data_IF_665538289856
#
_entry.id   IF_665538289856
#
_cell.length_a   1.000
_cell.length_b   1.000
_cell.length_c   1.000
_cell.angle_alpha   90.00
_cell.angle_beta   90.00
_cell.angle_gamma   90.00
#
_symmetry.space_group_name_H-M   'P 1'
#
loop_
_entity.id
_entity.type
_entity.pdbx_description
1 polymer ?
#
# COMPACT_ATOMS: atom_id res chain seq x y z
N UNK A 1 -24.04 10.94 -12.71
CA UNK A 1 -23.92 11.37 -13.87
C UNK A 1 -22.60 11.66 -14.36
N UNK A 2 -21.90 11.85 -15.51
CA UNK A 2 -20.62 11.80 -16.09
C UNK A 2 -19.53 12.64 -15.54
N UNK A 3 -18.11 12.56 -15.19
CA UNK A 3 -17.59 12.91 -14.84
C UNK A 3 -17.20 14.40 -15.33
N UNK A 4 -16.43 15.57 -14.44
CA UNK A 4 -16.04 16.52 -14.71
C UNK A 4 -15.13 16.38 -16.28
N UNK A 5 -15.40 16.62 -17.44
CA UNK A 5 -14.64 16.64 -18.41
C UNK A 5 -13.32 17.01 -18.52
N UNK A 6 -13.13 17.29 -17.37
CA UNK A 6 -11.58 18.00 -17.61
C UNK A 6 -10.60 17.15 -16.75
N UNK A 7 -9.67 16.77 -16.69
CA UNK A 7 -7.97 15.81 -16.31
C UNK A 7 -8.62 16.51 -14.86
N UNK A 8 -8.40 15.56 -13.86
CA UNK A 8 -8.28 15.92 -12.28
C UNK A 8 -6.60 16.53 -12.27
N UNK A 9 -6.81 17.91 -11.61
CA UNK A 9 -5.53 18.56 -11.35
C UNK A 9 -4.56 17.89 -10.57
N UNK A 10 -3.08 17.86 -10.79
CA UNK A 10 -2.51 17.58 -9.67
C UNK A 10 -1.46 17.79 -9.25
N UNK A 11 -1.47 18.26 -7.64
CA UNK A 11 -0.20 19.45 -7.04
C UNK A 11 0.52 18.27 -6.45
N UNK A 12 2.04 18.92 -6.44
CA UNK A 12 3.14 17.89 -6.01
C UNK A 12 2.85 18.37 -4.01
N UNK A 13 3.58 17.09 -3.94
CA UNK A 13 3.09 16.60 -2.67
C UNK A 13 4.72 16.00 -1.84
N UNK A 14 5.22 16.27 -1.10
CA UNK A 14 6.12 15.71 -0.25
C UNK A 14 5.52 14.10 0.23
N UNK A 15 6.45 12.95 0.10
CA UNK A 15 5.88 11.66 0.79
C UNK A 15 6.88 11.59 1.45
N UNK A 16 6.80 11.06 3.16
CA UNK A 16 6.89 11.07 4.17
C UNK A 16 7.78 9.40 3.99
N UNK A 17 9.39 10.01 4.37
CA UNK A 17 10.16 8.65 4.57
C UNK A 17 9.98 7.89 5.83
N UNK A 18 9.93 6.59 6.36
CA UNK A 18 9.73 6.23 7.78
C UNK A 18 11.23 5.58 8.08
N UNK A 19 11.20 5.63 9.26
CA UNK A 19 12.26 5.14 9.92
C UNK A 19 12.23 2.90 9.74
N UNK A 20 13.51 2.84 9.99
CA UNK A 20 12.90 1.28 9.59
C UNK A 20 12.21 0.26 10.56
N UNK A 21 11.80 0.99 11.60
CA UNK A 21 11.21 0.34 12.91
C UNK A 21 9.84 0.90 12.93
N UNK A 22 8.93 1.66 12.14
CA UNK A 22 8.17 2.22 11.85
C UNK A 22 7.25 0.72 11.19
N UNK A 23 5.76 0.94 11.45
CA UNK A 23 4.83 0.05 11.44
C UNK A 23 3.81 0.50 10.35
N UNK A 24 3.31 0.16 9.09
CA UNK A 24 2.51 0.99 8.31
C UNK A 24 1.20 0.20 9.47
N UNK A 25 0.58 1.46 9.26
CA UNK A 25 -0.89 1.65 9.98
C UNK A 25 -0.83 1.29 11.77
N UNK A 26 0.28 1.67 12.11
CA UNK A 26 0.73 1.67 13.94
C UNK A 26 1.35 2.90 13.98
N UNK A 27 0.90 4.22 14.75
CA UNK A 27 -0.58 3.78 15.15
C UNK A 27 -2.04 3.95 14.18
N UNK A 28 -3.24 3.78 13.59
CA UNK A 28 -4.16 3.89 12.98
C UNK A 28 -3.72 4.83 12.86
N UNK A 29 -4.36 5.62 10.68
CA UNK A 29 -4.28 7.00 10.43
C UNK A 29 -5.30 7.33 10.94
N UNK A 30 -5.57 8.80 11.61
CA UNK A 30 -6.80 9.55 11.82
C UNK A 30 -8.25 9.07 10.62
N UNK A 31 -8.00 9.11 9.51
CA UNK A 31 -9.03 9.30 8.86
C UNK A 31 -10.08 7.63 8.74
N UNK A 32 -9.26 6.72 9.48
CA UNK A 32 -10.11 5.33 9.72
C UNK A 32 -10.92 5.43 10.90
N UNK A 33 -10.62 6.65 11.55
CA UNK A 33 -11.25 6.80 12.85
C UNK A 33 -12.63 8.11 12.62
N UNK A 34 -12.37 9.39 11.37
CA UNK A 34 -13.30 10.05 11.17
C UNK A 34 -14.18 9.76 10.35
N UNK A 35 -15.55 9.90 10.92
CA UNK A 35 -16.56 9.70 9.90
C UNK A 35 -16.65 10.29 8.65
N UNK A 36 -16.62 10.02 7.65
CA UNK A 36 -17.00 10.63 5.95
C UNK A 36 -17.77 11.22 6.03
N UNK A 37 -17.41 12.26 5.20
CA UNK A 37 -18.46 13.42 5.13
C UNK A 37 -19.79 13.29 4.71
N UNK A 38 -20.94 13.71 5.01
CA UNK A 38 -22.11 13.17 5.14
C UNK A 38 -23.02 13.46 3.45
N UNK A 39 -22.40 14.53 2.36
CA UNK A 39 -22.91 14.52 1.27
C UNK A 39 -21.52 14.48 0.50
N UNK A 40 -21.26 13.17 0.21
CA UNK A 40 -20.05 13.01 -1.26
C UNK A 40 -20.74 12.68 -2.68
N UNK A 41 -21.07 13.44 -3.50
CA UNK A 41 -21.29 13.03 -4.31
C UNK A 41 -20.67 12.09 -5.19
N UNK A 42 -21.00 11.15 -5.78
CA UNK A 42 -20.57 10.30 -6.93
C UNK A 42 -19.85 10.70 -7.64
N UNK A 43 -18.90 10.07 -8.12
CA UNK A 43 -17.97 10.20 -9.64
C UNK A 43 -17.64 11.47 -9.46
N UNK A 44 -17.25 12.04 -8.14
CA UNK A 44 -16.62 13.53 -8.10
C UNK A 44 -15.28 13.99 -8.53
N UNK A 45 -14.65 13.55 -9.35
CA UNK A 45 -13.22 13.86 -9.87
C UNK A 45 -13.16 12.43 -11.09
N UNK A 46 -12.67 13.07 -12.35
CA UNK A 46 -12.17 12.36 -12.99
C UNK A 46 -10.80 11.35 -12.14
N UNK A 47 -10.83 9.83 -13.30
CA UNK A 47 -9.62 9.30 -12.55
C UNK A 47 -8.47 9.60 -12.74
N UNK A 48 -7.31 9.75 -12.09
CA UNK A 48 -5.90 9.91 -12.23
C UNK A 48 -5.09 8.89 -11.79
N UNK A 49 -3.78 8.32 -12.15
CA UNK A 49 -2.72 7.86 -11.81
C UNK A 49 -1.79 8.27 -11.28
N UNK A 50 -1.45 7.58 -10.05
CA UNK A 50 0.19 8.06 -9.27
C UNK A 50 1.20 7.02 -9.71
N UNK A 51 2.45 6.83 -10.55
CA UNK A 51 3.37 6.44 -10.70
C UNK A 51 4.46 6.18 -9.78
N UNK A 52 4.72 4.80 -9.58
CA UNK A 52 6.34 4.72 -9.36
C UNK A 52 7.11 5.28 -9.75
N UNK A 53 8.14 6.16 -8.65
CA UNK A 53 9.32 6.79 -9.01
C UNK A 53 10.35 5.94 -9.34
N UNK A 54 10.29 4.40 -9.42
CA UNK A 54 11.56 3.51 -10.26
C UNK A 54 10.30 2.29 -10.74
N UNK A 55 11.31 0.96 -10.72
CA UNK A 55 10.90 -0.24 -11.35
C UNK A 55 10.26 -0.89 -10.84
N UNK A 56 10.08 -0.56 -8.74
CA UNK A 56 9.92 -1.63 -8.06
C UNK A 56 9.34 -0.57 -6.80
N UNK A 57 7.75 -1.06 -6.65
CA UNK A 57 6.78 -0.32 -4.99
C UNK A 57 7.58 -0.19 -3.86
N UNK A 58 9.13 -0.57 -3.78
CA UNK A 58 9.99 0.16 -2.77
C UNK A 58 10.63 1.35 -3.10
N UNK A 59 10.70 1.58 -4.73
CA UNK A 59 11.66 2.81 -4.74
C UNK A 59 10.64 4.23 -4.67
N UNK A 60 9.47 3.94 -4.09
CA UNK A 60 8.47 4.79 -4.15
C UNK A 60 7.52 5.51 -5.16
N UNK A 61 7.11 6.35 -4.74
CA UNK A 61 5.55 7.09 -5.18
C UNK A 61 6.00 8.73 -5.62
N UNK A 62 5.12 8.58 -7.13
CA UNK A 62 5.36 10.33 -7.25
C UNK A 62 4.01 11.09 -6.40
N UNK A 63 4.54 11.96 -5.28
CA UNK A 63 3.98 12.79 -4.35
C UNK A 63 3.09 13.85 -5.06
N UNK A 64 1.92 13.28 -5.45
CA UNK A 64 1.02 13.77 -6.24
C UNK A 64 -0.09 13.62 -5.61
N UNK A 65 -1.12 14.99 -4.95
CA UNK A 65 -2.35 15.08 -4.59
C UNK A 65 -3.33 15.50 -5.40
N UNK A 66 -4.45 15.10 -5.43
CA UNK A 66 -5.58 15.66 -6.37
C UNK A 66 -6.23 16.26 -5.21
N UNK A 67 -6.76 17.83 -5.20
CA UNK A 67 -7.28 18.74 -4.68
C UNK A 67 -8.94 18.33 -4.47
N UNK A 68 -9.48 17.59 -5.31
CA UNK A 68 -10.68 16.88 -5.30
C UNK A 68 -10.78 15.76 -4.35
N UNK A 69 -9.83 15.18 -3.31
CA UNK A 69 -9.86 14.32 -2.52
C UNK A 69 -9.95 14.85 -0.92
N UNK A 70 -10.09 16.36 -1.07
CA UNK A 70 -10.09 16.63 -0.06
C UNK A 70 -11.72 17.02 0.31
N UNK A 71 -12.74 16.93 -1.15
CA UNK A 71 -14.12 17.03 -0.97
C UNK A 71 -14.05 15.58 -0.63
N UNK A 72 -13.71 14.27 -0.52
CA UNK A 72 -13.86 13.44 -0.41
C UNK A 72 -13.66 13.19 1.13
N UNK A 73 -13.00 14.19 2.41
CA UNK A 73 -12.62 13.89 3.18
C UNK A 73 -11.27 13.35 3.43
N UNK A 74 -10.38 12.95 2.48
CA UNK A 74 -9.03 12.72 2.38
C UNK A 74 -8.20 13.65 2.25
N UNK A 75 -7.66 13.91 3.40
CA UNK A 75 -6.79 15.26 3.68
C UNK A 75 -5.60 14.64 3.06
N UNK A 76 -4.79 16.01 2.72
CA UNK A 76 -3.36 15.50 2.09
C UNK A 76 -2.09 15.17 2.89
N UNK A 77 -2.33 14.90 4.40
CA UNK A 77 -1.48 14.47 4.91
C UNK A 77 -1.99 12.70 4.83
N UNK A 78 -3.11 12.37 5.16
CA UNK A 78 -3.20 10.93 4.92
C UNK A 78 -2.68 10.76 3.61
N UNK A 79 -2.42 11.30 2.36
CA UNK A 79 -2.81 10.85 1.27
C UNK A 79 -1.39 10.99 1.27
N UNK A 80 -0.35 11.46 1.62
CA UNK A 80 1.32 11.50 2.06
C UNK A 80 1.20 10.31 2.55
N UNK A 81 0.76 9.81 3.59
CA UNK A 81 0.99 8.81 4.92
C UNK A 81 0.55 7.61 4.12
N UNK A 82 -0.49 7.58 3.33
CA UNK A 82 -1.05 6.03 2.43
C UNK A 82 0.43 5.94 1.40
N UNK A 83 1.08 6.37 1.14
CA UNK A 83 1.81 6.58 -0.54
C UNK A 83 3.42 6.38 0.72
N UNK A 84 3.52 6.76 2.12
CA UNK A 84 4.78 6.45 2.67
C UNK A 84 4.59 4.87 3.20
N UNK A 85 3.39 4.60 3.60
CA UNK A 85 2.84 3.33 3.95
C UNK A 85 3.11 2.18 2.95
N UNK A 86 2.77 2.87 1.86
CA UNK A 86 3.17 1.34 0.67
C UNK A 86 4.43 1.56 0.27
N UNK A 87 4.78 2.96 0.43
CA UNK A 87 7.16 2.43 -0.01
C UNK A 87 7.42 1.58 1.06
N UNK A 88 6.60 1.54 2.17
CA UNK A 88 7.64 1.08 3.56
C UNK A 88 7.10 -0.44 3.82
N UNK A 89 6.00 -0.35 3.15
CA UNK A 89 5.34 -1.91 3.33
C UNK A 89 5.90 -2.96 2.42
N UNK A 90 6.61 -2.36 0.95
CA UNK A 90 6.97 -2.90 0.24
C UNK A 90 8.67 -3.32 1.06
N UNK A 91 9.42 -2.31 1.46
CA UNK A 91 10.51 -2.39 1.63
C UNK A 91 10.97 -3.45 2.68
N UNK A 92 9.20 -3.33 3.49
CA UNK A 92 9.33 -5.01 4.71
C UNK A 92 9.75 -5.98 4.06
N UNK A 93 8.32 -5.82 2.79
CA UNK A 93 8.26 -7.54 2.09
C UNK A 93 9.36 -7.81 1.65
N UNK A 94 10.06 -6.81 1.25
CA UNK A 94 11.81 -7.31 0.53
C UNK A 94 12.86 -7.70 1.00
N UNK A 95 12.81 -7.42 2.70
CA UNK A 95 13.17 -7.74 3.89
C UNK A 95 12.67 -9.37 4.20
N UNK A 96 11.13 -9.71 3.87
CA UNK A 96 10.75 -11.07 4.25
C UNK A 96 10.02 -10.67 5.26
N UNK A 97 9.46 -9.63 5.78
CA UNK A 97 8.98 -8.61 7.17
C UNK A 97 7.39 -8.54 6.21
N UNK A 98 6.41 -9.15 6.99
CA UNK A 98 4.82 -8.86 6.76
C UNK A 98 4.51 -7.71 7.55
N UNK A 99 4.60 -6.40 7.11
CA UNK A 99 3.97 -5.56 7.59
C UNK A 99 2.31 -5.22 8.21
N UNK A 100 1.70 -6.20 7.30
CA UNK A 100 0.51 -6.33 7.86
C UNK A 100 0.02 -7.30 8.99
N UNK A 101 0.64 -8.70 8.68
CA UNK A 101 0.55 -9.79 9.57
C UNK A 101 1.79 -9.93 9.92
N UNK A 102 2.22 -9.06 11.20
CA UNK A 102 3.72 -9.39 11.70
C UNK A 102 3.66 -10.70 12.01
N UNK A 103 3.74 -11.80 11.33
CA UNK A 103 4.04 -13.36 11.71
C UNK A 103 5.55 -12.87 12.89
N UNK A 104 5.07 -12.87 14.23
CA UNK A 104 5.95 -13.22 15.40
C UNK A 104 6.64 -14.12 15.04
N UNK A 105 7.58 -14.41 13.93
CA UNK A 105 8.87 -15.38 14.02
C UNK A 105 9.53 -15.30 15.91
N UNK A 106 8.87 -14.71 16.66
CA UNK A 106 9.09 -14.74 18.25
C UNK A 106 9.23 -16.11 18.43
N UNK A 107 10.59 -16.90 18.58
CA UNK A 107 10.17 -18.27 19.05
C UNK A 107 9.95 -19.42 18.43
N UNK A 108 10.48 -20.70 18.04
CA UNK A 108 9.88 -21.90 18.33
C UNK A 108 9.34 -21.86 20.00
N UNK A 109 7.81 -22.73 19.48
CA UNK A 109 7.17 -23.25 20.57
C UNK A 109 7.84 -24.65 21.28
N UNK A 110 8.99 -24.36 21.95
CA UNK A 110 8.96 -25.07 22.98
C UNK A 110 7.66 -26.00 23.57
N UNK A 111 7.99 -27.20 23.15
CA UNK A 111 6.91 -28.35 23.61
C UNK A 111 6.96 -29.78 22.86
N UNK A 112 7.11 -29.75 21.83
CA UNK A 112 6.64 -31.50 20.90
C UNK A 112 7.63 -31.71 19.70
N UNK A 113 9.02 -31.38 19.55
CA UNK A 113 9.97 -31.65 18.64
C UNK A 113 11.22 -32.26 19.69
N UNK A 114 11.68 -32.86 20.32
CA UNK A 114 12.86 -33.25 20.91
C UNK A 114 13.06 -34.65 20.20
N UNK A 115 13.02 -35.33 19.26
CA UNK A 115 13.16 -36.54 19.34
C UNK A 115 13.88 -36.86 17.73
N UNK A 116 14.05 -35.52 16.76
CA UNK A 116 14.76 -35.46 15.61
C UNK A 116 15.49 -34.55 14.62
N UNK A 117 16.16 -33.93 15.97
CA UNK A 117 16.96 -32.32 15.34
C UNK A 117 18.39 -33.00 14.93
N UNK A 118 18.85 -33.23 13.71
CA UNK A 118 19.96 -33.24 13.12
C UNK A 118 20.26 -31.77 12.93
N UNK A 119 21.54 -31.73 12.28
CA UNK A 119 21.88 -30.25 12.59
C UNK A 119 21.36 -29.94 11.61
N UNK A 120 20.64 -29.48 10.53
CA UNK A 120 20.44 -28.71 9.30
C UNK A 120 19.32 -28.24 9.37
N UNK A 121 18.29 -27.61 10.12
CA UNK A 121 17.39 -26.45 10.82
C UNK A 121 18.29 -25.18 10.74
N UNK A 122 18.42 -25.11 9.03
CA UNK A 122 19.02 -23.79 8.79
C UNK A 122 17.35 -22.64 8.62
N UNK A 123 17.29 -22.08 9.69
CA UNK A 123 16.11 -20.88 9.84
C UNK A 123 16.04 -20.36 8.19
N UNK A 124 15.21 -20.52 8.04
CA UNK A 124 14.98 -19.82 6.26
C UNK A 124 14.99 -21.16 5.01
N UNK A 125 14.65 -22.59 5.39
CA UNK A 125 14.51 -23.50 4.51
C UNK A 125 13.56 -23.27 3.63
N UNK A 126 12.86 -23.94 2.58
CA UNK A 126 12.68 -23.76 0.89
C UNK A 126 10.31 -23.63 1.47
N UNK A 127 10.41 -24.35 2.53
CA UNK A 127 9.48 -24.17 3.39
C UNK A 127 8.42 -22.71 3.25
N UNK A 128 9.93 -21.96 4.69
CA UNK A 128 9.22 -20.99 5.00
C UNK A 128 8.79 -20.22 4.10
N UNK A 129 9.81 -19.56 3.09
CA UNK A 129 9.79 -19.42 1.56
C UNK A 129 8.38 -19.20 0.97
N UNK A 130 7.68 -20.46 0.86
CA UNK A 130 6.50 -20.60 0.48
C UNK A 130 5.17 -19.44 1.48
N UNK A 131 5.33 -18.98 2.64
CA UNK A 131 4.69 -18.65 2.93
C UNK A 131 4.75 -16.97 3.25
N UNK A 132 5.76 -16.62 2.35
CA UNK A 132 6.62 -15.25 2.49
C UNK A 132 5.62 -14.30 1.18
N UNK A 133 4.87 -13.65 1.41
CA UNK A 133 3.89 -12.69 0.39
C UNK A 133 4.99 -12.07 0.02
N UNK A 134 5.17 -11.82 -1.33
CA UNK A 134 5.49 -10.97 -2.57
C UNK A 134 5.28 -9.62 -2.10
N UNK A 135 6.14 -8.74 -2.11
CA UNK A 135 5.89 -7.01 -2.45
C UNK A 135 4.68 -6.59 -3.10
N UNK A 136 4.24 -7.28 -4.09
CA UNK A 136 3.15 -6.98 -4.54
C UNK A 136 1.92 -7.30 -3.98
N UNK A 137 1.80 -8.26 -3.24
CA UNK A 137 0.67 -9.07 -2.93
C UNK A 137 0.52 -8.02 -0.80
N UNK A 138 1.50 -7.80 -0.42
CA UNK A 138 1.62 -6.97 0.59
C UNK A 138 1.32 -5.75 0.18
N UNK A 139 1.43 -5.14 -0.53
CA UNK A 139 1.15 -3.75 -1.04
C UNK A 139 0.13 -3.68 -1.12
N UNK A 140 -0.90 -4.97 -2.35
CA UNK A 140 -2.04 -5.05 -2.74
C UNK A 140 -3.20 -5.36 -1.08
N UNK A 141 -2.40 -6.05 -0.06
CA UNK A 141 -3.48 -6.32 1.21
C UNK A 141 -3.56 -5.02 1.53
N UNK A 142 -2.39 -3.97 1.83
CA UNK A 142 -2.34 -2.76 2.47
C UNK A 142 -2.95 -1.65 1.93
N UNK A 143 -3.14 -1.63 0.54
CA UNK A 143 -4.06 -0.96 -0.32
C UNK A 143 -5.57 -1.66 -0.02
N UNK A 144 -5.58 -2.68 -0.23
CA UNK A 144 -7.18 -2.93 0.37
C UNK A 144 -7.61 -2.65 1.93
N UNK A 145 -6.72 -2.42 2.76
CA UNK A 145 -7.21 -2.08 4.34
C UNK A 145 -7.58 -0.52 4.22
N UNK A 146 -6.62 0.06 3.32
CA UNK A 146 -6.81 1.60 3.40
C UNK A 146 -8.17 1.98 2.68
N UNK A 147 -8.52 1.13 1.66
CA UNK A 147 -10.25 0.91 1.03
C UNK A 147 -11.20 0.82 1.91
N UNK A 148 -11.09 -0.49 2.25
CA UNK A 148 -12.05 -0.41 3.36
C UNK A 148 -12.38 0.32 4.91
N UNK A 149 -11.04 0.73 5.63
CA UNK A 149 -11.06 1.69 6.19
C UNK A 149 -11.80 3.11 6.10
N UNK A 150 -11.11 3.48 5.04
CA UNK A 150 -11.13 4.53 4.63
C UNK A 150 -11.48 5.38 3.41
N UNK A 151 -11.42 4.71 2.41
CA UNK A 151 -11.53 5.50 0.88
C UNK A 151 -12.96 4.85 0.50
N UNK A 152 -13.15 3.55 0.66
CA UNK A 152 -14.71 3.77 -0.13
C UNK A 152 -15.62 4.39 0.45
N UNK A 153 -15.75 4.53 1.82
CA UNK A 153 -16.70 4.87 3.00
C UNK A 153 -16.54 6.98 2.03
N UNK A 154 -15.78 7.19 2.18
CA UNK A 154 -15.28 8.24 1.36
C UNK A 154 -15.51 8.62 -0.45
N UNK A 155 -16.05 7.65 -0.94
CA UNK A 155 -16.50 7.25 -2.37
C UNK A 155 -14.57 7.69 -3.70
N UNK A 156 -13.96 7.02 -2.91
CA UNK A 156 -12.98 7.08 -3.58
C UNK A 156 -11.88 5.15 -3.26
N UNK A 157 -11.40 5.12 -4.66
CA UNK A 157 -10.98 3.74 -4.42
C UNK A 157 -9.69 3.61 -5.18
N UNK A 158 -8.49 3.14 -4.74
CA UNK A 158 -7.18 2.87 -5.14
C UNK A 158 -6.44 1.31 -5.34
N UNK A 159 -6.67 1.43 -6.75
CA UNK A 159 -6.05 0.14 -7.74
C UNK A 159 -4.67 0.00 -7.55
N UNK A 160 -4.15 -0.64 -7.33
CA UNK A 160 -2.52 -1.13 -7.66
C UNK A 160 -2.58 -2.15 -8.93
N UNK A 161 -1.67 -1.38 -9.89
CA UNK A 161 -1.99 -1.83 -11.65
C UNK A 161 -0.53 -1.91 -11.85
N UNK A 162 -0.18 -2.86 -12.54
CA UNK A 162 1.04 -2.81 -13.19
C UNK A 162 0.89 -2.49 -14.44
N UNK A 163 2.43 -1.27 -14.91
CA UNK A 163 2.39 -0.75 -16.13
C UNK A 163 3.32 -1.45 -16.94
N UNK A 164 2.87 -2.43 -18.26
CA UNK A 164 4.01 -2.95 -19.35
C UNK A 164 4.66 -2.18 -19.51
N UNK A 165 6.24 -2.45 -19.88
CA UNK A 165 6.71 -1.50 -20.64
C UNK A 165 6.90 -2.34 -22.04
N UNK A 166 6.71 -1.38 -23.18
CA UNK A 166 5.64 -1.98 -24.47
C UNK A 166 7.06 -3.01 -25.01
N UNK A 167 8.19 -2.68 -24.22
CA UNK A 167 9.74 -3.74 -25.22
C UNK A 167 9.48 -5.31 -24.60
N UNK A 168 8.48 -5.70 -24.09
CA UNK A 168 8.41 -7.18 -23.50
C UNK A 168 9.74 -8.00 -22.94
N UNK A 169 10.80 -7.11 -22.22
CA UNK A 169 11.75 -7.20 -21.14
C UNK A 169 11.80 -7.04 -20.29
N UNK A 170 11.22 -7.71 -19.10
CA UNK A 170 11.74 -7.70 -17.78
C UNK A 170 11.37 -6.16 -17.09
N UNK A 171 10.05 -6.41 -15.99
CA UNK A 171 9.50 -5.41 -15.09
C UNK A 171 8.66 -4.06 -15.13
N UNK A 172 7.59 -4.19 -15.65
CA UNK A 172 6.42 -3.23 -15.27
C UNK A 172 6.52 -2.15 -14.34
N UNK A 173 6.41 -0.72 -14.59
CA UNK A 173 6.49 0.33 -13.91
C UNK A 173 5.05 -0.40 -13.09
N UNK A 174 5.27 0.36 -11.88
CA UNK A 174 3.58 0.37 -11.38
C UNK A 174 2.77 1.77 -11.03
N UNK A 175 1.38 1.57 -10.95
CA UNK A 175 0.62 3.18 -10.73
C UNK A 175 -0.68 2.58 -10.20
N UNK A 176 -0.41 3.64 -9.53
CA UNK A 176 -2.38 3.74 -8.52
C UNK A 176 -3.02 4.28 -9.25
N UNK A 177 -3.96 3.61 -9.39
CA UNK A 177 -5.44 3.80 -10.23
C UNK A 177 -6.29 4.52 -9.18
N UNK A 178 -6.43 5.65 -9.32
CA UNK A 178 -7.14 6.18 -8.44
C UNK A 178 -8.75 6.52 -9.16
N UNK A 179 -9.95 6.38 -8.09
CA UNK A 179 -11.40 6.55 -9.33
C UNK A 179 -12.05 7.20 -7.96
N UNK A 180 -13.30 8.05 -8.52
CA UNK A 180 -14.45 8.26 -7.68
C UNK A 180 -15.15 7.55 -7.40
N UNK A 181 -15.89 6.83 -6.81
CA UNK A 181 -17.10 5.82 -7.06
C UNK A 181 -18.28 6.15 -6.84
#
# INVERSE_FOLDING_TARGET
PPFSPYPTALVPLPVPSYPATYRPLDPPPECFSTPGPWRLKSRAFAPFRVRSVGRSLAGGWEGMYAPPLEGSGIARADWARFLGDITHTARLAREGISALSPKRVLHPHSGFRTLLSGPSAVEGGPYDQAFRRSETEEVAALVGVWNGSAFERRKVRVTLLPIADGTGERRARWELFVEAL
#
